data_IF_908829467679
#
_entry.id   IF_908829467679
#
_cell.length_a   1.000
_cell.length_b   1.000
_cell.length_c   1.000
_cell.angle_alpha   90.00
_cell.angle_beta   90.00
_cell.angle_gamma   90.00
#
_symmetry.space_group_name_H-M   'P 1'
#
loop_
_entity.id
_entity.type
_entity.pdbx_description
1 polymer ?
#
# COMPACT_ATOMS: atom_id res chain seq x y z
N UNK A 1 -34.87 2.88 -8.77
CA UNK A 1 -34.73 2.58 -7.27
C UNK A 1 -34.02 1.64 -6.65
N UNK A 2 -34.25 0.40 -7.55
CA UNK A 2 -33.37 -1.23 -6.96
C UNK A 2 -32.06 -0.58 -6.57
N UNK A 3 -31.02 -0.05 -7.02
CA UNK A 3 -29.67 0.17 -7.59
C UNK A 3 -29.19 1.15 -5.86
N UNK A 4 -30.27 2.03 -5.59
CA UNK A 4 -29.63 2.33 -4.03
C UNK A 4 -30.32 1.96 -3.17
N UNK A 5 -30.60 1.01 -2.78
CA UNK A 5 -31.08 -0.17 -2.01
C UNK A 5 -29.67 -1.19 -2.12
N UNK A 6 -29.60 -1.44 -3.09
CA UNK A 6 -28.62 -2.89 -3.22
C UNK A 6 -26.99 -1.86 -2.82
N UNK A 7 -26.93 -0.32 -2.42
CA UNK A 7 -25.84 -0.02 -2.26
C UNK A 7 -25.50 0.09 -0.55
N UNK A 8 -26.77 0.40 0.08
CA UNK A 8 -27.03 0.87 1.35
C UNK A 8 -26.95 -0.80 2.26
N UNK A 9 -27.53 -1.85 1.25
CA UNK A 9 -27.07 -3.03 1.96
C UNK A 9 -25.97 -3.35 1.98
N UNK A 10 -25.21 -3.19 1.21
CA UNK A 10 -23.13 -3.45 0.99
C UNK A 10 -23.15 -2.73 1.98
N UNK A 11 -23.44 -1.53 2.25
CA UNK A 11 -22.44 -0.57 3.52
C UNK A 11 -22.90 -0.87 4.92
N UNK A 12 -24.16 -1.76 5.32
CA UNK A 12 -24.82 -2.35 6.26
C UNK A 12 -24.31 -3.56 6.29
N UNK A 13 -23.52 -4.57 5.56
CA UNK A 13 -23.64 -5.84 5.93
C UNK A 13 -21.82 -6.21 5.72
N UNK A 14 -21.14 -7.36 6.60
CA UNK A 14 -20.07 -7.68 6.40
C UNK A 14 -19.96 -9.13 6.83
N UNK A 15 -19.66 -10.10 5.92
CA UNK A 15 -19.66 -11.48 6.34
C UNK A 15 -20.50 -12.19 6.25
N UNK A 16 -22.08 -11.48 5.94
CA UNK A 16 -22.89 -12.17 5.54
C UNK A 16 -24.27 -11.85 6.89
N UNK A 17 -23.39 -10.67 7.64
CA UNK A 17 -24.23 -10.22 9.25
C UNK A 17 -24.67 -8.58 9.00
N UNK A 18 -25.29 -8.06 9.29
CA UNK A 18 -25.61 -6.59 9.37
C UNK A 18 -24.81 -6.15 10.24
N UNK A 19 -24.64 -4.71 9.99
CA UNK A 19 -23.64 -4.22 10.76
C UNK A 19 -23.35 -2.62 10.36
N UNK A 20 -23.31 -1.76 11.10
CA UNK A 20 -23.47 -0.22 11.57
C UNK A 20 -21.94 -0.20 10.35
N UNK A 21 -21.84 0.92 9.89
CA UNK A 21 -20.68 2.14 8.59
C UNK A 21 -19.65 1.52 9.43
N UNK A 22 -19.54 2.38 10.77
CA UNK A 22 -18.22 2.72 11.74
C UNK A 22 -18.06 1.29 11.97
N UNK A 23 -18.49 -0.08 12.34
CA UNK A 23 -18.12 -1.13 12.76
C UNK A 23 -17.80 -2.17 11.46
N UNK A 24 -18.47 -1.67 10.42
CA UNK A 24 -17.66 -2.70 9.09
C UNK A 24 -16.74 -1.84 8.89
N UNK A 25 -16.40 -0.42 8.89
CA UNK A 25 -14.71 -0.31 8.56
C UNK A 25 -13.21 -0.79 9.56
N UNK A 26 -13.86 -0.82 10.71
CA UNK A 26 -12.85 -1.74 11.79
C UNK A 26 -13.18 -3.27 11.42
N UNK A 27 -14.22 -3.61 11.03
CA UNK A 27 -13.96 -5.17 10.76
C UNK A 27 -13.56 -5.21 9.19
N UNK A 28 -13.86 -4.68 8.61
CA UNK A 28 -12.87 -4.65 6.92
C UNK A 28 -11.54 -4.24 7.65
N UNK A 29 -10.91 -3.70 8.28
CA UNK A 29 -9.61 -3.46 8.63
C UNK A 29 -8.61 -4.63 9.93
N UNK A 30 -9.67 -4.57 10.20
CA UNK A 30 -9.14 -5.91 11.12
C UNK A 30 -9.30 -7.58 10.42
N UNK A 31 -10.02 -7.56 9.58
CA UNK A 31 -10.13 -8.89 8.02
C UNK A 31 -8.52 -8.28 7.61
N UNK A 32 -8.27 -7.02 7.13
CA UNK A 32 -6.70 -6.60 6.12
C UNK A 32 -6.10 -6.87 6.95
N UNK A 33 -6.07 -6.70 8.21
CA UNK A 33 -4.62 -6.31 9.20
C UNK A 33 -4.21 -8.07 9.01
N UNK A 34 -5.48 -9.14 9.55
CA UNK A 34 -5.01 -10.23 9.65
C UNK A 34 -4.98 -11.34 8.28
N UNK A 35 -4.99 -10.77 7.03
CA UNK A 35 -4.84 -11.40 6.19
C UNK A 35 -3.30 -10.97 5.56
N UNK A 36 -2.91 -9.86 5.35
CA UNK A 36 -2.00 -8.49 5.51
C UNK A 36 -0.64 -9.39 4.86
N UNK A 37 -0.46 -9.93 6.40
CA UNK A 37 1.09 -11.05 6.38
C UNK A 37 0.88 -11.93 5.50
N UNK A 38 -0.03 -12.45 5.69
CA UNK A 38 -0.40 -13.94 4.48
C UNK A 38 -0.16 -14.14 2.83
N UNK A 39 -1.05 -12.36 2.83
CA UNK A 39 -1.39 -12.59 1.60
C UNK A 39 0.91 -12.03 0.97
N UNK A 40 1.46 -11.16 1.73
CA UNK A 40 2.54 -10.57 1.40
C UNK A 40 3.66 -11.96 1.25
N UNK A 41 3.34 -12.98 2.46
CA UNK A 41 4.33 -14.08 1.97
C UNK A 41 3.89 -15.04 0.63
N UNK A 42 2.54 -14.98 0.59
CA UNK A 42 2.26 -15.86 -0.96
C UNK A 42 2.26 -14.90 -2.34
N UNK A 43 2.70 -13.28 -1.93
CA UNK A 43 2.93 -12.77 -2.82
C UNK A 43 4.62 -12.67 -3.26
N UNK A 44 5.57 -12.53 -2.40
CA UNK A 44 6.91 -13.14 -2.02
C UNK A 44 6.95 -14.39 -3.47
N UNK A 45 6.34 -15.48 -2.71
CA UNK A 45 6.50 -17.30 -3.24
C UNK A 45 5.89 -17.40 -4.75
N UNK A 46 4.73 -16.60 -4.90
CA UNK A 46 3.95 -17.01 -6.12
C UNK A 46 4.68 -16.27 -7.11
N UNK A 47 5.28 -15.06 -6.69
CA UNK A 47 6.08 -14.45 -7.85
C UNK A 47 7.18 -14.67 -7.88
N UNK A 48 7.75 -15.62 -7.05
CA UNK A 48 9.49 -15.68 -6.66
C UNK A 48 10.04 -14.54 -6.46
N UNK A 49 9.78 -13.68 -5.97
CA UNK A 49 10.54 -12.19 -5.46
C UNK A 49 10.38 -11.63 -7.15
N UNK A 50 9.48 -11.87 -8.21
CA UNK A 50 9.26 -10.73 -9.38
C UNK A 50 8.72 -9.25 -9.09
N UNK A 51 8.03 -9.05 -7.65
CA UNK A 51 7.51 -7.96 -7.16
C UNK A 51 8.79 -7.17 -6.74
N UNK A 52 9.88 -7.33 -6.18
CA UNK A 52 11.25 -7.14 -6.40
C UNK A 52 12.11 -6.16 -7.04
N UNK A 53 12.14 -7.00 -8.40
CA UNK A 53 12.04 -6.98 -9.70
C UNK A 53 11.80 -5.63 -10.66
N UNK A 54 10.18 -5.50 -10.07
CA UNK A 54 9.10 -4.51 -10.73
C UNK A 54 9.61 -3.30 -10.02
N UNK A 55 10.10 -3.34 -8.30
CA UNK A 55 10.05 -2.12 -7.44
C UNK A 55 11.53 -1.49 -8.05
N UNK A 56 12.50 -2.15 -8.25
CA UNK A 56 13.58 -2.23 -8.83
C UNK A 56 13.23 -1.19 -10.48
N UNK A 57 12.56 -1.73 -11.06
CA UNK A 57 12.89 -1.02 -12.89
C UNK A 57 11.87 -0.08 -12.68
N UNK A 58 10.81 0.19 -11.65
CA UNK A 58 10.14 1.59 -11.08
C UNK A 58 11.14 2.28 -10.92
N UNK A 59 11.48 2.27 -9.87
CA UNK A 59 12.56 3.12 -9.07
C UNK A 59 13.66 3.35 -10.30
N UNK A 60 14.39 2.81 -10.58
CA UNK A 60 15.18 2.63 -11.90
C UNK A 60 14.35 3.86 -13.12
N UNK A 61 13.67 3.53 -13.29
CA UNK A 61 13.08 4.68 -14.35
C UNK A 61 12.61 5.72 -14.09
N UNK A 62 12.31 6.39 -12.58
CA UNK A 62 12.25 7.16 -11.92
C UNK A 62 13.22 8.24 -11.83
N UNK A 63 14.08 7.25 -11.42
CA UNK A 63 15.49 8.22 -11.48
C UNK A 63 16.35 8.76 -12.76
N UNK A 64 15.88 8.23 -13.57
CA UNK A 64 16.38 7.95 -15.12
C UNK A 64 15.59 9.00 -15.48
N UNK A 65 14.25 9.58 -15.28
CA UNK A 65 13.79 10.98 -15.39
C UNK A 65 13.43 12.25 -14.64
N UNK A 66 14.13 11.65 -13.14
CA UNK A 66 14.79 12.26 -12.17
C UNK A 66 15.67 13.34 -13.01
N UNK A 67 16.87 13.01 -13.17
CA UNK A 67 18.12 13.17 -13.80
C UNK A 67 18.99 13.58 -12.96
N UNK A 68 19.06 14.80 -12.60
CA UNK A 68 20.13 15.77 -11.56
C UNK A 68 19.42 16.77 -11.12
N UNK A 69 18.37 16.43 -10.77
CA UNK A 69 17.27 17.47 -9.86
C UNK A 69 17.59 17.27 -8.27
N UNK A 70 17.93 18.58 -7.96
CA UNK A 70 18.59 18.26 -6.39
C UNK A 70 17.23 18.33 -5.42
N UNK A 71 17.52 18.20 -4.80
CA UNK A 71 16.09 18.23 -3.12
C UNK A 71 15.86 16.59 -2.91
N UNK A 72 14.95 16.54 -1.87
CA UNK A 72 14.17 15.72 -1.01
C UNK A 72 12.90 15.00 -2.25
N UNK A 73 13.36 14.07 -1.99
CA UNK A 73 12.23 12.73 -2.95
C UNK A 73 11.03 12.14 -1.80
N UNK A 74 9.80 12.35 -2.70
CA UNK A 74 8.72 12.02 -1.67
C UNK A 74 7.84 10.37 -1.98
N UNK A 75 7.73 9.82 -1.76
CA UNK A 75 7.59 8.59 -1.15
C UNK A 75 5.44 8.76 -1.18
N UNK A 76 4.82 8.72 -2.24
CA UNK A 76 2.92 9.26 -1.97
C UNK A 76 2.23 7.51 -1.79
N UNK A 77 1.89 7.17 -0.77
CA UNK A 77 1.50 5.96 -0.16
C UNK A 77 2.24 4.92 -0.42
N UNK A 78 3.42 5.08 0.27
CA UNK A 78 4.60 4.34 0.66
C UNK A 78 4.21 2.84 1.31
N UNK A 79 3.21 3.05 2.21
CA UNK A 79 2.96 1.90 2.91
C UNK A 79 3.91 1.50 3.60
N UNK A 80 4.54 0.41 3.90
CA UNK A 80 5.60 -0.68 4.00
C UNK A 80 7.22 0.06 4.20
N UNK A 81 7.35 1.16 3.48
CA UNK A 81 8.33 1.84 2.51
C UNK A 81 9.20 1.24 2.17
N UNK A 82 9.17 0.22 1.20
CA UNK A 82 9.70 -0.75 0.29
C UNK A 82 10.21 0.39 -0.87
N UNK A 83 9.69 0.85 -1.27
CA UNK A 83 9.99 1.58 -2.28
C UNK A 83 11.10 2.41 -2.07
N UNK A 84 11.03 3.55 -1.04
CA UNK A 84 11.56 4.15 -0.37
C UNK A 84 13.18 3.62 -0.03
N UNK A 85 13.43 2.45 0.92
CA UNK A 85 14.12 1.47 0.63
C UNK A 85 15.26 1.39 -0.36
N UNK A 86 13.85 0.69 -1.36
CA UNK A 86 15.09 0.87 -2.86
C UNK A 86 15.86 2.57 -3.06
N UNK A 87 14.78 3.22 -3.20
CA UNK A 87 15.46 4.24 -3.38
C UNK A 87 16.27 5.02 -3.04
N UNK A 88 16.70 4.66 -1.38
CA UNK A 88 17.65 4.40 -0.89
C UNK A 88 18.84 4.56 -1.18
N UNK A 89 19.32 3.23 -1.79
CA UNK A 89 20.13 2.43 -2.41
C UNK A 89 20.66 3.21 -3.91
N UNK A 90 20.26 4.23 -4.65
CA UNK A 90 20.18 4.71 -5.82
C UNK A 90 20.65 6.34 -5.41
N UNK A 91 19.88 6.94 -4.33
CA UNK A 91 20.22 8.03 -3.92
C UNK A 91 20.65 8.24 -2.45
N UNK A 92 21.66 7.85 -2.10
CA UNK A 92 22.32 7.28 -0.10
C UNK A 92 22.04 8.98 0.08
N UNK A 93 22.67 10.17 -0.99
CA UNK A 93 22.77 11.38 0.10
C UNK A 93 21.10 12.54 0.29
N UNK A 94 21.17 12.10 -0.34
CA UNK A 94 19.23 12.50 -0.58
C UNK A 94 18.48 12.34 0.28
N UNK A 95 17.52 13.30 0.97
CA UNK A 95 16.73 13.07 2.06
C UNK A 95 15.40 12.06 1.20
N UNK A 96 14.64 11.33 1.76
CA UNK A 96 14.03 10.51 1.48
C UNK A 96 12.95 10.35 2.40
N UNK A 97 11.67 11.06 2.00
CA UNK A 97 10.27 11.49 3.05
C UNK A 97 8.81 10.32 2.46
N UNK A 98 8.54 9.25 3.48
CA UNK A 98 7.51 8.70 3.32
C UNK A 98 6.51 9.00 3.72
N UNK A 99 5.19 9.23 2.75
CA UNK A 99 3.88 9.71 3.35
C UNK A 99 2.79 8.41 3.18
N UNK A 100 2.15 8.10 3.95
CA UNK A 100 1.08 7.06 3.71
C UNK A 100 -0.68 7.59 4.65
N UNK A 101 -1.23 7.71 4.64
CA UNK A 101 -2.62 7.52 4.98
C UNK A 101 -3.09 6.86 6.19
N UNK A 102 -2.32 5.74 6.09
CA UNK A 102 -2.69 4.51 7.12
C UNK A 102 -1.62 4.96 8.27
N UNK A 103 -2.40 4.39 9.07
CA UNK A 103 -0.97 4.52 10.70
C UNK A 103 -0.36 3.00 11.21
N UNK A 104 -0.63 2.10 10.05
CA UNK A 104 -0.07 0.70 10.10
C UNK A 104 1.43 0.06 10.02
N UNK A 105 1.84 1.50 9.37
CA UNK A 105 3.04 0.91 8.12
C UNK A 105 4.00 1.58 8.79
N UNK A 106 4.54 2.63 9.38
CA UNK A 106 5.88 3.03 10.01
C UNK A 106 6.96 2.04 10.56
N UNK A 107 7.74 1.47 9.85
CA UNK A 107 8.59 0.83 10.57
C UNK A 107 9.99 1.91 10.74
#
# INVERSE_FOLDING_TARGET
MERATDLEQMKTTFGGRAVSEDERQTEVTGLFNRIAPRYDLMNDLMSFGTHRLWKRKVVSRAIAQLGDVPGPVVDLAGGTGDLALELRRWLPDDEIIVADASKGCSR
#
